data_IF_961069415453
#
_entry.id   IF_961069415453
#
_cell.length_a   1.000
_cell.length_b   1.000
_cell.length_c   1.000
_cell.angle_alpha   90.00
_cell.angle_beta   90.00
_cell.angle_gamma   90.00
#
_symmetry.space_group_name_H-M   'P 1'
#
loop_
_entity.id
_entity.type
_entity.pdbx_description
1 polymer ?
#
# COMPACT_ATOMS: atom_id res chain seq x y z
N UNK A 1 81.36 -37.16 -43.04
CA UNK A 1 82.30 -37.40 -41.61
C UNK A 1 82.57 -35.96 -41.49
N UNK A 2 82.33 -34.89 -40.35
CA UNK A 2 82.45 -34.26 -39.75
C UNK A 2 83.03 -34.23 -38.29
N UNK A 3 84.46 -34.01 -37.66
CA UNK A 3 84.89 -34.20 -36.39
C UNK A 3 83.51 -33.38 -35.20
N UNK A 4 83.93 -34.43 -34.51
CA UNK A 4 83.02 -33.88 -33.01
C UNK A 4 84.06 -32.82 -32.21
N UNK A 5 83.71 -31.66 -31.88
CA UNK A 5 84.48 -30.67 -31.15
C UNK A 5 83.68 -30.93 -29.62
N UNK A 6 84.49 -31.63 -28.75
CA UNK A 6 84.03 -31.74 -27.59
C UNK A 6 85.02 -30.33 -26.74
N UNK A 7 83.69 -29.37 -26.01
CA UNK A 7 84.48 -28.03 -25.41
C UNK A 7 84.13 -28.68 -23.96
N UNK A 8 84.97 -28.30 -22.52
CA UNK A 8 85.17 -29.09 -21.70
C UNK A 8 83.84 -28.45 -20.78
N UNK A 9 83.57 -29.61 -19.90
CA UNK A 9 82.92 -29.29 -18.80
C UNK A 9 83.58 -28.66 -17.47
N UNK A 10 83.61 -27.38 -17.51
CA UNK A 10 84.46 -26.71 -16.60
C UNK A 10 83.70 -26.18 -15.94
N UNK A 11 83.69 -26.33 -14.41
CA UNK A 11 82.51 -26.40 -13.67
C UNK A 11 82.65 -25.49 -13.34
N UNK A 12 81.57 -24.16 -12.82
CA UNK A 12 81.62 -23.08 -12.36
C UNK A 12 80.75 -23.61 -10.89
N UNK A 13 81.69 -23.82 -9.82
CA UNK A 13 81.16 -24.11 -8.61
C UNK A 13 80.53 -22.33 -8.14
N UNK A 14 79.35 -22.88 -8.02
CA UNK A 14 78.73 -21.46 -7.46
C UNK A 14 79.22 -21.27 -5.81
N UNK A 15 80.37 -21.16 -5.41
CA UNK A 15 80.82 -20.34 -3.83
C UNK A 15 79.99 -19.27 -3.26
N UNK A 16 78.80 -19.83 -3.17
CA UNK A 16 77.79 -19.47 -1.93
C UNK A 16 78.18 -19.61 -0.79
N UNK A 17 79.96 -18.82 -0.53
CA UNK A 17 80.67 -19.05 0.44
C UNK A 17 80.32 -17.59 1.57
N UNK A 18 79.26 -16.87 1.68
CA UNK A 18 79.40 -15.53 2.79
C UNK A 18 78.31 -16.20 3.67
N UNK A 19 78.29 -16.25 5.07
CA UNK A 19 77.76 -15.71 6.25
C UNK A 19 75.75 -16.20 5.48
N UNK A 20 75.74 -17.84 5.91
CA UNK A 20 74.62 -18.05 6.55
C UNK A 20 73.84 -17.44 7.56
N UNK A 21 74.71 -17.02 8.49
CA UNK A 21 73.86 -16.17 9.61
C UNK A 21 73.65 -14.81 8.69
N UNK A 22 73.85 -14.26 8.10
CA UNK A 22 73.30 -12.83 7.16
C UNK A 22 71.90 -13.21 6.44
N UNK A 23 72.21 -14.58 5.13
CA UNK A 23 71.13 -14.55 4.37
C UNK A 23 70.10 -14.83 5.14
N UNK A 24 69.75 -15.74 6.66
CA UNK A 24 68.63 -15.44 7.10
C UNK A 24 68.06 -14.10 7.59
N UNK A 25 68.75 -13.42 7.86
CA UNK A 25 67.91 -12.29 8.66
C UNK A 25 67.83 -11.32 6.94
N UNK A 26 68.02 -11.29 5.88
CA UNK A 26 67.45 -10.06 4.69
C UNK A 26 65.95 -11.92 4.32
N UNK A 27 66.55 -12.77 4.34
CA UNK A 27 65.33 -13.17 4.44
C UNK A 27 63.80 -13.08 5.12
N UNK A 28 64.18 -12.87 6.38
CA UNK A 28 63.30 -12.75 7.37
C UNK A 28 62.60 -11.38 7.19
N UNK A 29 63.38 -10.22 6.87
CA UNK A 29 62.65 -8.76 6.56
C UNK A 29 62.04 -8.79 5.51
N UNK A 30 62.59 -9.62 4.11
CA UNK A 30 60.98 -9.37 3.05
C UNK A 30 60.38 -10.26 2.85
N UNK A 31 60.18 -11.65 4.29
CA UNK A 31 59.13 -12.21 4.89
C UNK A 31 58.05 -11.45 5.23
N UNK A 32 58.80 -10.07 6.52
CA UNK A 32 58.04 -9.75 7.20
C UNK A 32 57.20 -8.33 6.54
N UNK A 33 58.29 -8.18 5.22
CA UNK A 33 57.29 -6.34 4.15
C UNK A 33 56.17 -7.34 3.50
N UNK A 34 56.30 -8.72 3.24
CA UNK A 34 55.17 -9.61 2.12
C UNK A 34 54.30 -9.74 3.26
N UNK A 35 54.58 -10.07 4.31
CA UNK A 35 53.11 -10.48 5.36
C UNK A 35 52.38 -9.00 5.49
N UNK A 36 53.40 -7.97 6.06
CA UNK A 36 52.95 -6.42 6.12
C UNK A 36 52.14 -5.96 4.92
N UNK A 37 52.31 -6.27 3.82
CA UNK A 37 51.83 -6.41 2.67
C UNK A 37 50.22 -6.67 2.68
N UNK A 38 50.14 -8.17 2.53
CA UNK A 38 49.18 -9.05 2.57
C UNK A 38 48.13 -8.80 3.75
N UNK A 39 48.94 -8.23 4.86
CA UNK A 39 47.59 -8.07 6.01
C UNK A 39 47.13 -6.71 5.63
N UNK A 40 47.93 -6.17 4.83
CA UNK A 40 47.03 -4.45 4.70
C UNK A 40 46.27 -4.44 3.24
N UNK A 41 46.50 -5.45 2.27
CA UNK A 41 45.51 -5.72 1.27
C UNK A 41 44.18 -6.49 2.03
N UNK A 42 44.25 -7.74 2.97
CA UNK A 42 43.47 -7.76 3.94
C UNK A 42 42.42 -6.96 4.63
N UNK A 43 43.00 -6.21 5.53
CA UNK A 43 42.32 -5.47 6.00
C UNK A 43 41.50 -4.15 5.39
N UNK A 44 42.18 -3.59 3.52
CA UNK A 44 41.58 -3.24 3.00
C UNK A 44 40.04 -3.40 2.09
N UNK A 45 40.45 -5.05 1.71
CA UNK A 45 39.08 -5.44 1.44
C UNK A 45 37.97 -6.29 2.45
N UNK A 46 38.67 -6.32 4.11
CA UNK A 46 38.12 -6.05 4.92
C UNK A 46 37.19 -5.26 5.00
N UNK A 47 37.50 -3.82 4.88
CA UNK A 47 36.50 -2.50 5.42
C UNK A 47 36.16 -2.28 4.34
N UNK A 48 36.09 -2.23 2.68
CA UNK A 48 35.38 -2.33 1.74
C UNK A 48 33.93 -2.74 2.03
N UNK A 49 34.35 -4.35 1.92
CA UNK A 49 33.56 -5.27 2.48
C UNK A 49 32.59 -4.81 3.56
N UNK A 50 32.67 -4.26 5.18
CA UNK A 50 32.40 -3.88 5.97
C UNK A 50 31.13 -2.28 5.28
N UNK A 51 32.13 -1.78 4.66
CA UNK A 51 31.23 -0.62 4.26
C UNK A 51 29.74 -0.44 3.26
N UNK A 52 30.16 -1.78 2.17
CA UNK A 52 29.22 -2.29 1.35
C UNK A 52 28.02 -2.81 2.39
N UNK A 53 28.63 -3.84 3.34
CA UNK A 53 26.98 -4.03 3.82
C UNK A 53 26.87 -3.03 5.02
N UNK A 54 27.09 -1.77 5.03
CA UNK A 54 26.27 -0.85 5.73
C UNK A 54 25.74 0.33 4.90
N UNK A 55 26.06 -0.01 3.50
CA UNK A 55 25.49 0.67 3.07
C UNK A 55 24.15 0.30 2.81
N UNK A 56 24.54 -1.30 2.41
CA UNK A 56 22.91 -1.80 2.11
C UNK A 56 22.23 -2.26 3.30
N UNK A 57 22.98 -1.99 4.39
CA UNK A 57 21.74 -2.05 5.49
C UNK A 57 21.26 -0.18 5.60
N UNK A 58 21.73 0.51 5.21
CA UNK A 58 21.08 1.90 5.49
C UNK A 58 20.50 1.92 4.44
N UNK A 59 20.24 1.21 3.46
CA UNK A 59 18.83 1.34 1.83
C UNK A 59 18.05 0.53 2.47
N UNK A 60 18.42 -1.16 3.15
CA UNK A 60 17.13 -2.21 3.17
C UNK A 60 16.59 -1.11 4.73
N UNK A 61 17.04 -0.30 5.15
CA UNK A 61 16.35 0.33 6.27
C UNK A 61 15.46 1.64 6.15
N UNK A 62 15.62 2.73 5.29
CA UNK A 62 15.31 3.32 4.37
C UNK A 62 14.01 2.71 3.47
N UNK A 63 13.68 1.67 3.01
CA UNK A 63 12.80 1.43 2.39
C UNK A 63 11.93 0.47 3.17
N UNK A 64 12.30 -0.15 4.27
CA UNK A 64 11.33 -0.50 5.31
C UNK A 64 10.78 1.04 5.87
N UNK A 65 11.70 1.92 6.21
CA UNK A 65 11.02 3.41 6.78
C UNK A 65 9.69 4.44 5.54
N UNK A 66 10.09 3.86 4.29
CA UNK A 66 9.35 4.23 3.33
C UNK A 66 8.21 2.96 3.20
N UNK A 67 8.33 2.02 3.40
CA UNK A 67 7.22 1.11 3.48
C UNK A 67 5.80 1.45 4.71
N UNK A 68 6.63 1.77 5.69
CA UNK A 68 5.96 1.56 7.19
C UNK A 68 5.22 2.85 6.82
N UNK A 69 5.84 4.52 6.44
CA UNK A 69 5.28 5.53 5.78
C UNK A 69 4.07 5.10 5.14
N UNK A 70 4.38 4.39 4.06
CA UNK A 70 3.36 3.96 3.30
C UNK A 70 2.12 3.35 3.78
N UNK A 71 2.38 2.46 4.70
CA UNK A 71 1.16 1.50 5.37
C UNK A 71 0.67 2.55 6.36
N UNK A 72 1.28 3.55 6.87
CA UNK A 72 0.77 4.08 7.78
C UNK A 72 -0.18 5.30 6.88
N UNK A 73 0.41 5.82 6.31
CA UNK A 73 -1.25 6.41 5.20
C UNK A 73 -2.41 5.79 4.64
N UNK A 74 -1.89 4.82 4.05
CA UNK A 74 -3.43 3.66 3.41
C UNK A 74 -4.10 3.57 5.15
N UNK A 75 -3.44 3.46 6.13
CA UNK A 75 -4.18 3.21 7.50
C UNK A 75 -5.00 4.35 7.67
N UNK A 76 -4.06 5.45 7.79
CA UNK A 76 -5.22 6.97 7.72
C UNK A 76 -6.21 6.82 6.93
N UNK A 77 -5.90 7.11 5.40
CA UNK A 77 -7.10 6.86 4.60
C UNK A 77 -7.85 5.92 4.43
N UNK A 78 -8.11 4.85 5.11
CA UNK A 78 -9.01 3.79 5.18
C UNK A 78 -9.67 4.44 6.25
N UNK A 79 -9.14 4.77 7.46
CA UNK A 79 -9.88 4.77 8.96
C UNK A 79 -10.78 6.55 8.17
N UNK A 80 -10.31 7.49 7.49
CA UNK A 80 -10.92 8.46 7.17
C UNK A 80 -12.32 8.06 6.30
N UNK A 81 -12.12 7.27 5.20
CA UNK A 81 -13.45 6.24 4.69
C UNK A 81 -14.10 5.83 5.38
N UNK A 82 -13.82 5.20 6.90
CA UNK A 82 -14.60 4.42 7.61
C UNK A 82 -15.63 5.72 8.14
N UNK A 83 -14.67 6.64 8.75
CA UNK A 83 -15.11 7.79 9.20
C UNK A 83 -16.83 8.56 8.77
N UNK A 84 -16.19 8.88 7.56
CA UNK A 84 -17.50 9.71 6.17
C UNK A 84 -17.99 8.36 5.85
N UNK A 85 -17.67 6.74 5.75
CA UNK A 85 -19.32 6.10 5.76
C UNK A 85 -19.77 6.22 7.09
N UNK A 86 -19.34 6.29 8.34
CA UNK A 86 -20.67 6.70 9.12
C UNK A 86 -21.23 7.81 9.60
N UNK A 87 -20.33 8.52 9.05
CA UNK A 87 -21.07 10.31 9.18
C UNK A 87 -22.10 10.20 8.16
N UNK A 88 -22.08 9.91 6.56
CA UNK A 88 -22.83 9.66 5.76
C UNK A 88 -24.33 9.04 6.32
N UNK A 89 -23.92 7.73 6.83
CA UNK A 89 -25.11 6.77 8.12
C UNK A 89 -25.86 7.87 8.68
N UNK A 90 -24.97 7.82 9.53
CA UNK A 90 -25.84 9.10 10.44
C UNK A 90 -26.65 10.17 10.02
N UNK A 91 -26.16 10.90 8.34
CA UNK A 91 -27.39 11.70 7.96
C UNK A 91 -28.14 11.40 7.40
N UNK A 92 -28.08 10.04 6.87
CA UNK A 92 -29.63 9.13 6.47
C UNK A 92 -30.20 9.13 7.19
N UNK A 93 -30.21 8.79 8.73
CA UNK A 93 -30.69 8.36 9.42
C UNK A 93 -31.19 9.52 10.00
N UNK A 94 -30.45 10.33 10.33
CA UNK A 94 -31.27 12.03 10.63
C UNK A 94 -32.02 12.43 9.56
N UNK A 95 -31.63 12.13 8.49
CA UNK A 95 -33.41 12.71 7.45
C UNK A 95 -34.38 11.74 7.31
N UNK A 96 -33.99 10.48 8.07
CA UNK A 96 -35.41 9.88 7.73
C UNK A 96 -36.35 10.23 9.17
N UNK A 97 -35.57 10.37 10.19
CA UNK A 97 -36.13 11.12 11.47
C UNK A 97 -36.98 12.17 11.27
N UNK A 98 -36.24 13.25 10.53
CA UNK A 98 -36.56 14.62 10.08
C UNK A 98 -37.46 14.42 8.95
N UNK A 99 -37.92 13.13 8.19
CA UNK A 99 -38.92 12.98 7.28
C UNK A 99 -39.99 13.89 8.04
N UNK A 100 -40.87 14.67 7.00
CA UNK A 100 -42.34 15.14 7.39
C UNK A 100 -43.09 13.81 7.24
N UNK A 101 -44.21 13.59 8.20
CA UNK A 101 -45.01 12.64 8.08
C UNK A 101 -46.19 12.83 7.00
N UNK A 102 -45.80 12.11 6.05
CA UNK A 102 -46.67 12.38 4.93
C UNK A 102 -47.61 11.47 4.68
N UNK A 103 -48.55 10.99 6.06
CA UNK A 103 -49.63 10.68 6.73
C UNK A 103 -50.77 11.91 6.20
N UNK A 104 -50.51 12.96 5.79
CA UNK A 104 -50.99 14.26 5.56
C UNK A 104 -51.88 14.28 4.02
N UNK A 105 -50.65 14.14 3.35
CA UNK A 105 -50.53 13.99 1.86
C UNK A 105 -51.41 12.53 1.04
N UNK A 106 -51.56 11.47 2.00
CA UNK A 106 -52.46 10.19 1.02
C UNK A 106 -53.78 11.00 1.22
N UNK A 107 -54.35 11.53 -0.14
CA UNK A 107 -55.86 11.41 -0.20
C UNK A 107 -56.73 10.38 0.54
N UNK A 108 -57.52 10.99 1.30
CA UNK A 108 -58.28 10.29 2.06
C UNK A 108 -59.15 9.23 1.52
N UNK A 109 -58.54 8.17 1.43
CA UNK A 109 -59.60 6.74 0.48
C UNK A 109 -60.25 6.58 1.59
N UNK A 110 -61.31 6.12 1.13
CA UNK A 110 -62.83 6.34 1.74
C UNK A 110 -62.74 4.80 1.37
N UNK A 111 -62.20 3.86 2.43
CA UNK A 111 -62.70 2.57 2.33
C UNK A 111 -63.60 1.52 3.13
N UNK A 112 -65.04 2.17 2.09
CA UNK A 112 -66.38 2.24 2.77
C UNK A 112 -67.42 1.23 1.40
N UNK A 113 -67.85 0.72 1.19
CA UNK A 113 -69.31 0.34 0.84
C UNK A 113 -69.80 1.87 0.46
N UNK A 114 -69.52 3.20 1.36
CA UNK A 114 -70.12 4.45 0.94
C UNK A 114 -69.72 5.24 0.58
N UNK A 115 -68.99 5.34 -1.02
CA UNK A 115 -68.18 5.61 -1.61
C UNK A 115 -69.02 6.17 -3.13
N UNK A 116 -69.11 7.19 -3.18
CA UNK A 116 -69.56 7.53 -4.56
C UNK A 116 -68.24 8.14 -5.32
N UNK A 117 -68.18 7.95 -6.42
CA UNK A 117 -67.45 8.79 -7.37
C UNK A 117 -67.79 9.93 -8.20
N UNK A 118 -66.96 10.82 -8.44
CA UNK A 118 -67.86 11.93 -8.86
C UNK A 118 -67.34 11.31 -10.59
N UNK A 119 -68.36 11.96 -11.55
CA UNK A 119 -68.68 12.09 -12.28
C UNK A 119 -67.76 12.71 -13.63
N UNK A 120 -67.52 13.86 -12.93
CA UNK A 120 -66.40 15.26 -13.91
C UNK A 120 -64.82 15.08 -13.64
N UNK A 121 -64.58 14.38 -12.44
CA UNK A 121 -63.29 14.74 -11.85
C UNK A 121 -62.81 12.90 -11.33
N UNK A 122 -63.37 12.34 -10.95
CA UNK A 122 -63.15 10.96 -10.64
C UNK A 122 -62.86 10.89 -9.20
N UNK A 123 -63.30 12.04 -8.62
CA UNK A 123 -62.44 12.13 -7.02
C UNK A 123 -63.59 11.54 -6.53
N UNK A 124 -63.50 10.24 -4.88
CA UNK A 124 -63.60 9.76 -4.30
C UNK A 124 -64.65 11.02 -3.54
N UNK A 125 -66.44 10.32 -3.36
CA UNK A 125 -66.52 11.12 -2.42
C UNK A 125 -67.41 10.36 -1.29
N UNK A 126 -68.09 11.18 -0.33
CA UNK A 126 -69.12 9.92 0.46
C UNK A 126 -70.23 10.08 0.20
N UNK A 127 -71.04 8.97 0.64
CA UNK A 127 -72.45 8.73 -0.03
C UNK A 127 -73.09 9.71 1.20
N UNK A 128 -73.90 10.79 0.73
CA UNK A 128 -74.36 11.93 1.46
C UNK A 128 -74.03 13.13 1.42
N UNK A 129 -72.72 13.32 0.98
CA UNK A 129 -72.29 14.85 0.35
C UNK A 129 -72.91 15.24 -0.90
N UNK A 130 -73.48 16.67 -0.57
CA UNK A 130 -74.19 17.26 -1.96
C UNK A 130 -73.56 17.55 -3.17
N UNK A 131 -71.87 17.75 -2.81
CA UNK A 131 -71.30 18.04 -3.45
C UNK A 131 -69.63 17.51 -3.97
N UNK A 132 -69.18 17.48 -4.89
CA UNK A 132 -67.69 16.61 -4.96
C UNK A 132 -66.72 17.58 -4.10
N UNK A 133 -65.93 17.42 -3.43
CA UNK A 133 -65.07 18.29 -2.95
C UNK A 133 -63.85 18.49 -3.81
N UNK A 134 -63.52 18.00 -4.99
CA UNK A 134 -62.43 18.39 -5.92
C UNK A 134 -63.01 18.71 -7.02
N UNK A 135 -64.08 19.01 -7.13
CA UNK A 135 -64.68 19.84 -8.58
C UNK A 135 -65.86 20.73 -8.38
N UNK A 136 -66.51 21.03 -7.31
CA UNK A 136 -67.82 21.65 -6.78
C UNK A 136 -68.88 20.57 -7.77
N UNK A 137 -69.03 20.00 -8.33
CA UNK A 137 -70.09 19.49 -8.90
C UNK A 137 -71.27 18.41 -8.22
N UNK A 138 -72.36 19.42 -8.06
CA UNK A 138 -73.48 18.26 -7.15
C UNK A 138 -73.76 16.93 -7.58
N UNK A 139 -73.43 16.02 -6.69
CA UNK A 139 -74.07 14.51 -6.38
C UNK A 139 -75.05 14.60 -6.72
N UNK A 140 -75.59 13.00 -6.88
CA UNK A 140 -76.95 12.50 -6.88
C UNK A 140 -77.49 12.09 -5.69
N UNK A 141 -78.78 12.15 -5.42
CA UNK A 141 -78.86 11.82 -3.65
C UNK A 141 -78.74 10.65 -3.61
N UNK A 142 -78.38 10.50 -1.88
CA UNK A 142 -78.00 8.61 -1.90
C UNK A 142 -79.72 8.19 -1.67
N UNK A 143 -80.07 6.88 -2.69
CA UNK A 143 -80.57 6.21 -3.06
C UNK A 143 -81.63 5.73 -4.13
N UNK A 144 -80.80 6.76 -5.28
CA UNK A 144 -81.74 6.28 -6.71
C UNK A 144 -80.76 5.49 -7.40
N UNK A 145 -79.62 4.31 -7.47
CA UNK A 145 -79.11 3.54 -8.21
C UNK A 145 -80.27 2.47 -8.32
#
# INVERSE_FOLDING_TARGET
MFPRRRSPLLGAAVVYGASRSGARRGMQVEAERQAAMQARAQQQEAAYQAQRQREDQQRAESERQRAESERQRQDMLNKERELARKEAELQVRERAANRPDDRYLAPPQYVGPDALFCTKCGNQCRVGDKFCGGCGLQLPPPGQA
#
